data_IF_145942476554
#
_entry.id   IF_145942476554
#
_cell.length_a   1.000
_cell.length_b   1.000
_cell.length_c   1.000
_cell.angle_alpha   90.00
_cell.angle_beta   90.00
_cell.angle_gamma   90.00
#
_symmetry.space_group_name_H-M   'P 1'
#
loop_
_entity.id
_entity.type
_entity.pdbx_description
1 polymer ?
#
# COMPACT_ATOMS: atom_id res chain seq x y z
N UNK A 1 9.87 2.33 4.62
CA UNK A 1 8.40 1.75 4.89
C UNK A 1 9.08 0.06 3.99
N UNK A 2 8.13 -1.03 3.91
CA UNK A 2 8.21 -2.14 3.52
C UNK A 2 6.25 -2.33 3.36
N UNK A 3 5.68 -3.68 2.62
CA UNK A 3 4.88 -4.41 3.07
C UNK A 3 4.99 -5.76 3.22
N UNK A 4 4.06 -5.90 4.67
CA UNK A 4 4.22 -7.57 5.32
C UNK A 4 3.25 -7.71 5.15
N UNK A 5 2.75 -9.12 4.50
CA UNK A 5 1.60 -9.90 4.24
C UNK A 5 1.93 -11.36 4.73
N UNK A 6 0.99 -11.97 5.52
CA UNK A 6 1.27 -13.10 6.08
C UNK A 6 1.91 -14.28 4.23
N UNK A 7 1.77 -13.94 3.40
CA UNK A 7 2.18 -14.74 2.13
C UNK A 7 3.02 -13.96 1.26
N UNK A 8 3.25 -12.57 1.59
CA UNK A 8 4.31 -11.90 1.01
C UNK A 8 5.10 -10.80 1.12
N UNK A 9 6.75 -10.20 1.29
CA UNK A 9 7.11 -8.76 1.52
C UNK A 9 7.38 -8.51 0.44
N UNK A 10 7.33 -7.00 0.40
CA UNK A 10 8.16 -5.95 -0.55
C UNK A 10 9.81 -5.75 0.08
N UNK A 11 10.24 -5.06 -1.09
CA UNK A 11 11.44 -4.42 -0.83
C UNK A 11 11.69 -3.26 0.52
N UNK A 12 12.54 -3.15 1.48
CA UNK A 12 12.73 -2.21 1.97
C UNK A 12 13.12 -0.69 1.11
N UNK A 13 12.03 -0.22 1.05
CA UNK A 13 11.96 1.63 0.58
C UNK A 13 12.86 2.55 1.60
N UNK A 14 13.43 3.49 1.63
CA UNK A 14 13.35 4.62 1.88
C UNK A 14 12.34 5.97 1.75
N UNK A 15 12.21 6.03 2.96
CA UNK A 15 11.07 7.04 2.12
C UNK A 15 10.56 7.90 3.22
N UNK A 16 10.31 9.64 2.89
CA UNK A 16 9.85 10.69 4.15
C UNK A 16 8.56 10.01 4.65
N UNK A 17 7.93 10.55 5.76
CA UNK A 17 6.95 10.39 6.16
C UNK A 17 6.12 12.05 6.55
N UNK A 18 5.17 12.38 6.07
CA UNK A 18 4.05 13.38 6.34
C UNK A 18 2.68 13.46 6.96
N UNK A 19 2.92 13.69 8.26
CA UNK A 19 1.92 13.81 9.53
C UNK A 19 0.92 14.61 9.28
N UNK A 20 -0.30 14.19 9.01
CA UNK A 20 -1.65 15.62 8.71
C UNK A 20 -2.75 14.92 9.81
N UNK A 21 -2.97 16.05 9.98
CA UNK A 21 -4.15 15.90 11.36
C UNK A 21 -6.03 16.42 10.65
N UNK A 22 -5.62 16.68 9.36
CA UNK A 22 -6.68 16.94 8.13
C UNK A 22 -7.07 15.52 7.00
N UNK A 23 -5.86 14.63 7.38
CA UNK A 23 -6.22 13.78 6.32
C UNK A 23 -7.11 12.51 6.28
N UNK A 24 -8.34 11.85 6.34
CA UNK A 24 -8.64 10.93 6.88
C UNK A 24 -8.48 9.31 6.59
N UNK A 25 -6.89 9.28 5.53
CA UNK A 25 -6.60 8.37 5.09
C UNK A 25 -4.96 8.30 5.46
N UNK A 26 -4.57 6.95 4.80
CA UNK A 26 -3.26 7.15 4.80
C UNK A 26 -2.57 6.93 3.39
N UNK A 27 -2.19 7.90 2.67
CA UNK A 27 -1.62 8.35 1.62
C UNK A 27 -0.03 7.97 1.74
N UNK A 28 -0.32 7.59 -0.10
CA UNK A 28 1.50 6.90 -0.37
C UNK A 28 1.38 7.85 -1.84
N UNK A 29 2.83 8.27 -2.65
CA UNK A 29 3.22 8.74 -3.76
C UNK A 29 3.10 7.41 -4.54
N UNK A 30 2.76 7.95 -5.86
CA UNK A 30 2.77 6.88 -6.77
C UNK A 30 4.17 5.99 -7.14
N UNK A 31 4.98 7.00 -6.59
CA UNK A 31 6.56 6.74 -6.63
C UNK A 31 7.00 5.18 -6.01
N UNK A 32 6.52 5.65 -4.44
CA UNK A 32 6.63 4.72 -3.37
C UNK A 32 5.75 3.35 -3.75
N UNK A 33 4.92 3.37 -3.99
CA UNK A 33 3.61 2.78 -4.67
C UNK A 33 4.55 1.74 -5.78
N UNK A 34 5.50 2.08 -6.79
CA UNK A 34 6.00 1.45 -7.55
C UNK A 34 7.41 0.75 -7.40
N UNK A 35 7.93 1.31 -6.31
CA UNK A 35 9.11 0.99 -5.45
C UNK A 35 8.87 -0.62 -4.19
N UNK A 36 7.29 -0.29 -3.99
CA UNK A 36 6.80 -1.44 -2.96
C UNK A 36 6.54 -2.25 -3.85
N UNK A 37 6.04 -2.20 -5.45
CA UNK A 37 5.72 -3.40 -6.08
C UNK A 37 3.95 -2.92 -6.56
N UNK A 38 3.26 -2.45 -5.76
CA UNK A 38 2.05 -2.25 -5.50
C UNK A 38 1.36 -2.10 -6.96
N UNK A 39 0.94 -2.86 -7.30
CA UNK A 39 -0.21 -2.68 -8.20
C UNK A 39 -1.69 -1.76 -7.68
N UNK A 40 -2.34 -0.73 -8.62
CA UNK A 40 -3.99 -0.46 -8.11
C UNK A 40 -4.81 -1.29 -8.98
N UNK A 41 -5.68 -1.67 -8.43
CA UNK A 41 -7.16 -2.62 -9.18
C UNK A 41 -7.91 -1.04 -9.75
N UNK A 42 -8.29 -0.85 -7.64
CA UNK A 42 -9.62 0.14 -7.72
C UNK A 42 -9.38 0.95 -6.54
N UNK A 43 -8.87 2.63 -6.74
CA UNK A 43 -8.49 3.46 -5.72
C UNK A 43 -9.84 3.39 -4.95
N UNK A 44 -10.98 3.59 -5.74
CA UNK A 44 -12.31 4.15 -4.57
C UNK A 44 -12.71 3.13 -3.53
N UNK A 45 -12.56 1.85 -3.86
CA UNK A 45 -12.69 0.98 -2.82
C UNK A 45 -11.37 0.04 -2.11
N UNK A 46 -10.32 0.60 -2.77
CA UNK A 46 -8.89 0.14 -1.59
C UNK A 46 -8.51 -1.18 -2.35
N UNK A 47 -8.98 -1.45 -3.57
CA UNK A 47 -8.21 -2.67 -4.28
C UNK A 47 -7.20 -2.32 -4.60
N UNK A 48 -6.10 -3.34 -4.76
CA UNK A 48 -4.79 -3.20 -5.12
C UNK A 48 -4.25 -4.63 -4.83
N UNK A 49 -2.82 -4.85 -5.52
CA UNK A 49 -2.10 -6.18 -5.42
C UNK A 49 -1.11 -6.16 -5.57
N UNK A 50 0.08 -7.20 -5.34
CA UNK A 50 1.35 -7.21 -5.61
C UNK A 50 1.92 -7.54 -6.87
N UNK A 51 3.27 -6.95 -7.17
CA UNK A 51 3.43 -7.36 -8.62
C UNK A 51 4.06 -8.77 -8.34
N UNK A 52 4.14 -9.47 -7.35
CA UNK A 52 4.59 -10.61 -7.30
C UNK A 52 3.46 -11.74 -6.83
N UNK A 53 1.90 -10.88 -6.78
CA UNK A 53 1.18 -11.96 -6.58
C UNK A 53 0.87 -12.87 -7.61
N UNK A 54 0.57 -14.54 -8.01
CA UNK A 54 0.13 -15.42 -8.70
C UNK A 54 -1.24 -15.08 -9.12
N UNK A 55 -1.78 -14.70 -10.66
CA UNK A 55 -3.07 -14.22 -11.37
C UNK A 55 -3.32 -13.22 -10.69
N UNK A 56 -4.98 -13.29 -10.46
CA UNK A 56 -5.94 -11.60 -10.27
C UNK A 56 -5.81 -12.19 -8.71
N UNK A 57 -5.02 -12.47 -8.07
CA UNK A 57 -5.26 -12.09 -6.57
C UNK A 57 -5.08 -10.19 -6.29
N UNK A 58 -6.57 -10.03 -5.87
CA UNK A 58 -6.64 -8.90 -5.37
C UNK A 58 -7.19 -8.54 -3.55
N UNK A 59 -6.34 -7.74 -3.45
CA UNK A 59 -5.98 -7.02 -1.50
C UNK A 59 -6.96 -5.80 -1.89
N UNK A 60 -7.25 -6.46 0.02
CA UNK A 60 -8.11 -4.86 0.59
C UNK A 60 -6.85 -3.82 0.97
N UNK A 61 -7.34 -2.75 0.93
CA UNK A 61 -6.67 -1.44 1.82
C UNK A 61 -7.07 -1.65 3.60
N UNK A 62 -6.39 -1.67 4.60
CA UNK A 62 -6.85 -1.57 6.13
C UNK A 62 -7.01 -0.31 6.21
N UNK A 63 -8.30 -0.23 7.23
CA UNK A 63 -8.43 0.78 7.82
C UNK A 63 -7.20 1.68 8.42
N UNK A 64 -7.16 2.48 8.52
CA UNK A 64 -6.03 3.22 9.19
C UNK A 64 -6.70 2.76 10.99
N UNK A 65 -5.11 2.77 11.58
CA UNK A 65 -5.39 2.88 13.14
C UNK A 65 -5.95 3.79 13.77
N UNK A 66 -6.89 3.85 14.73
CA UNK A 66 -7.57 5.02 15.07
C UNK A 66 -6.97 5.08 16.73
N UNK A 67 -6.53 6.32 17.23
CA UNK A 67 -6.17 5.96 18.48
C UNK A 67 -7.32 6.96 19.65
#
# INVERSE_FOLDING_TARGET
MWIEEPDAESPHVVCDALISDVEREILISDYLAGELGIVAEDFRVGLWRLKSDPGERVRRSYEPMRF
#
